data_IF_456787710569
#
_entry.id   IF_456787710569
#
_cell.length_a   1.000
_cell.length_b   1.000
_cell.length_c   1.000
_cell.angle_alpha   90.00
_cell.angle_beta   90.00
_cell.angle_gamma   90.00
#
_symmetry.space_group_name_H-M   'P 1'
#
loop_
_entity.id
_entity.type
_entity.pdbx_description
1 polymer ?
#
# COMPACT_ATOMS: atom_id res chain seq x y z
N UNK A 1 14.27 -6.24 -3.52
CA UNK A 1 13.25 -5.79 -2.59
C UNK A 1 14.71 -5.09 -2.06
N UNK A 2 14.43 -3.42 -1.53
CA UNK A 2 13.26 -3.08 -2.34
C UNK A 2 13.55 -2.48 -3.95
N UNK A 3 12.63 -1.94 -4.18
CA UNK A 3 12.40 -1.56 -5.82
C UNK A 3 11.17 -0.87 -6.52
N UNK A 4 11.70 -0.93 -7.64
CA UNK A 4 10.52 -0.64 -8.82
C UNK A 4 9.57 -2.06 -8.82
N UNK A 5 8.42 -2.33 -9.18
CA UNK A 5 7.36 -4.04 -9.40
C UNK A 5 6.55 -3.22 -10.28
N UNK A 6 6.30 -1.79 -10.77
CA UNK A 6 5.25 -2.15 -11.63
C UNK A 6 5.97 -0.25 -12.32
N UNK A 7 5.60 -0.25 -13.79
CA UNK A 7 5.84 1.09 -14.31
C UNK A 7 5.08 0.65 -15.66
N UNK A 8 3.94 1.62 -15.55
CA UNK A 8 2.41 2.01 -16.85
C UNK A 8 2.47 3.15 -17.21
N UNK A 9 1.72 2.90 -18.25
CA UNK A 9 1.25 4.02 -19.16
C UNK A 9 0.06 4.63 -18.06
N UNK A 10 -0.48 6.35 -18.58
CA UNK A 10 -1.29 6.51 -17.69
C UNK A 10 -2.54 6.54 -18.19
N UNK A 11 -2.15 6.54 -19.81
CA UNK A 11 -3.24 7.30 -20.62
C UNK A 11 -2.72 8.22 -21.69
N UNK A 12 -2.45 9.25 -20.88
CA UNK A 12 -1.63 10.62 -21.15
C UNK A 12 -0.20 10.28 -21.84
N UNK A 13 -0.12 11.03 -23.07
CA UNK A 13 0.98 10.72 -23.72
C UNK A 13 1.84 11.94 -23.07
N UNK A 14 3.73 11.14 -22.67
CA UNK A 14 4.62 11.33 -22.10
C UNK A 14 4.53 11.47 -20.71
N UNK A 15 3.33 10.77 -19.74
CA UNK A 15 3.12 10.96 -18.57
C UNK A 15 2.94 9.16 -18.03
N UNK A 16 3.97 8.60 -17.16
CA UNK A 16 4.09 7.35 -16.86
C UNK A 16 4.07 7.00 -15.70
N UNK A 17 3.40 6.15 -14.75
CA UNK A 17 3.26 5.83 -13.19
C UNK A 17 4.57 4.55 -13.31
N UNK A 18 4.87 4.54 -11.78
CA UNK A 18 5.72 4.01 -11.51
C UNK A 18 5.71 3.66 -9.96
N UNK A 19 5.87 2.29 -9.68
CA UNK A 19 5.18 2.10 -8.18
C UNK A 19 6.61 1.34 -7.55
N UNK A 20 6.63 2.01 -6.58
CA UNK A 20 7.95 1.30 -5.18
C UNK A 20 7.42 0.40 -4.41
N UNK A 21 8.03 -0.18 -4.13
CA UNK A 21 7.79 -1.23 -2.48
C UNK A 21 8.77 -1.51 -1.71
N UNK A 22 8.87 -1.54 -0.84
CA UNK A 22 10.31 -1.73 0.16
C UNK A 22 9.10 -2.44 1.82
N UNK A 23 10.15 -2.92 2.30
CA UNK A 23 9.82 -4.20 3.43
C UNK A 23 10.00 -3.14 5.04
N UNK A 24 10.80 -1.77 4.63
CA UNK A 24 11.67 -1.29 5.30
C UNK A 24 11.09 0.51 4.81
N UNK A 25 11.68 1.52 5.89
CA UNK A 25 11.23 2.36 5.25
C UNK A 25 12.60 2.93 4.50
N UNK A 26 12.84 3.47 3.32
CA UNK A 26 13.47 4.27 2.69
C UNK A 26 13.21 6.01 2.71
N UNK A 27 14.28 6.87 2.29
CA UNK A 27 13.83 7.90 2.06
C UNK A 27 13.19 8.30 0.20
N UNK A 28 12.22 9.60 0.22
CA UNK A 28 11.84 9.70 -1.12
C UNK A 28 12.89 9.88 -2.09
N UNK A 29 13.90 10.54 -1.51
CA UNK A 29 15.02 10.44 -2.30
C UNK A 29 15.79 9.56 -2.79
N UNK A 30 16.33 8.36 -2.10
CA UNK A 30 16.68 7.19 -2.47
C UNK A 30 15.52 6.08 -3.42
N UNK A 31 14.57 6.42 -3.06
CA UNK A 31 13.54 5.80 -3.99
C UNK A 31 13.12 6.52 -5.00
N UNK A 32 13.27 7.83 -5.38
CA UNK A 32 13.18 7.99 -6.55
C UNK A 32 14.49 8.48 -7.59
N UNK A 33 15.49 8.20 -6.96
CA UNK A 33 16.83 7.12 -7.57
C UNK A 33 16.83 6.65 -8.08
N UNK A 34 16.41 5.18 -7.20
CA UNK A 34 16.17 3.74 -7.83
C UNK A 34 15.55 3.85 -8.52
N UNK A 35 13.76 4.53 -8.82
CA UNK A 35 12.91 4.68 -9.90
C UNK A 35 13.80 4.87 -10.94
N UNK A 36 14.57 5.90 -10.94
CA UNK A 36 15.09 6.77 -12.02
C UNK A 36 16.27 5.54 -12.92
N UNK A 37 16.75 5.15 -11.85
CA UNK A 37 18.18 4.21 -12.12
C UNK A 37 17.55 2.45 -12.60
N UNK A 38 16.39 2.36 -12.36
CA UNK A 38 15.31 0.90 -12.64
C UNK A 38 15.39 1.05 -14.24
N UNK A 39 14.30 2.56 -14.34
CA UNK A 39 14.05 2.70 -15.41
C UNK A 39 15.16 2.68 -16.63
N UNK A 40 16.57 3.52 -16.31
CA UNK A 40 17.34 3.57 -17.53
C UNK A 40 17.50 2.59 -18.04
N UNK A 41 17.79 1.46 -16.88
CA UNK A 41 18.35 0.00 -17.27
C UNK A 41 17.42 -0.59 -17.83
N UNK A 42 16.36 -0.67 -17.99
CA UNK A 42 15.00 -0.64 -18.73
C UNK A 42 15.19 -0.66 -19.86
N UNK A 43 15.23 0.26 -20.05
CA UNK A 43 15.21 1.47 -21.62
C UNK A 43 16.04 1.00 -22.12
N UNK A 44 17.45 0.69 -21.30
CA UNK A 44 19.10 0.29 -22.02
C UNK A 44 18.66 -1.27 -22.48
N UNK A 45 18.34 -2.25 -21.50
CA UNK A 45 17.86 -3.32 -22.07
C UNK A 45 17.03 -3.59 -22.47
N UNK A 46 15.52 -2.92 -23.26
CA UNK A 46 15.08 -3.45 -24.17
C UNK A 46 15.56 -2.33 -25.32
N UNK A 47 16.67 -2.00 -25.77
CA UNK A 47 16.86 -1.68 -26.92
C UNK A 47 16.50 -0.46 -27.45
N UNK A 48 15.24 0.57 -26.42
CA UNK A 48 14.85 1.77 -26.79
C UNK A 48 16.01 2.86 -26.96
N UNK A 49 15.98 4.35 -27.68
CA UNK A 49 17.02 4.98 -27.58
C UNK A 49 16.45 6.06 -25.76
N UNK A 50 17.37 6.58 -25.89
CA UNK A 50 17.79 7.04 -24.50
C UNK A 50 16.66 8.00 -24.38
N UNK A 51 16.04 8.54 -23.51
CA UNK A 51 15.14 9.28 -23.30
C UNK A 51 15.63 10.75 -23.40
N UNK A 52 14.84 11.21 -24.11
CA UNK A 52 15.47 13.05 -24.65
C UNK A 52 15.10 13.79 -23.26
N UNK A 53 16.14 13.50 -22.18
CA UNK A 53 16.54 14.35 -21.35
C UNK A 53 16.43 13.29 -20.14
N UNK A 54 16.48 13.70 -18.87
CA UNK A 54 16.31 13.09 -17.51
C UNK A 54 14.55 13.37 -17.11
N UNK A 55 13.70 11.82 -17.11
CA UNK A 55 12.53 11.67 -16.79
C UNK A 55 12.45 12.93 -15.21
N UNK A 56 10.96 13.55 -14.95
CA UNK A 56 11.22 14.21 -14.03
C UNK A 56 9.88 13.55 -13.36
N UNK A 57 9.50 13.52 -11.87
CA UNK A 57 8.72 13.19 -11.21
C UNK A 57 7.85 14.82 -11.64
N UNK A 58 6.29 14.45 -12.06
CA UNK A 58 5.42 15.82 -11.84
C UNK A 58 4.38 14.97 -11.03
N UNK A 59 4.62 14.02 -10.11
CA UNK A 59 3.89 13.62 -8.78
C UNK A 59 4.87 12.60 -8.09
N UNK A 60 4.81 12.85 -6.61
CA UNK A 60 5.18 11.55 -6.15
C UNK A 60 4.18 11.45 -4.95
N UNK A 61 3.50 10.08 -4.32
CA UNK A 61 3.16 10.16 -3.29
C UNK A 61 3.78 8.47 -2.19
N UNK A 62 3.72 9.11 -1.16
CA UNK A 62 4.57 8.50 -0.54
C UNK A 62 3.56 7.61 1.05
N UNK A 63 3.20 6.32 0.81
CA UNK A 63 2.04 5.88 1.58
C UNK A 63 2.47 5.10 3.07
N UNK A 64 3.62 5.63 3.12
CA UNK A 64 4.75 4.95 4.27
C UNK A 64 3.68 5.66 5.71
N UNK A 65 3.85 5.15 6.47
CA UNK A 65 3.70 3.79 6.98
C UNK A 65 2.38 3.05 6.04
N UNK A 66 2.80 1.82 5.56
CA UNK A 66 1.56 0.82 4.72
C UNK A 66 1.89 0.05 4.90
N UNK A 67 0.52 -1.00 5.18
CA UNK A 67 0.49 -2.54 5.50
C UNK A 67 1.22 -2.43 6.93
N UNK A 68 0.59 -2.03 7.95
CA UNK A 68 1.06 -2.02 9.78
C UNK A 68 0.83 -3.83 9.92
N UNK A 69 1.95 -4.22 10.58
CA UNK A 69 2.03 -5.57 10.69
C UNK A 69 2.49 -6.05 12.54
N UNK A 70 2.36 -6.56 12.85
CA UNK A 70 2.46 -7.63 14.37
C UNK A 70 3.95 -8.16 14.13
N UNK A 71 4.85 -8.56 14.77
CA UNK A 71 5.79 -9.58 14.98
C UNK A 71 4.48 -10.85 14.65
N UNK A 72 5.43 -11.70 14.43
CA UNK A 72 5.17 -13.30 13.83
C UNK A 72 4.69 -13.85 15.47
N UNK A 73 5.52 -13.09 16.31
CA UNK A 73 5.85 -14.08 18.41
C UNK A 73 3.88 -13.36 18.46
N UNK A 74 3.93 -12.09 17.96
CA UNK A 74 2.53 -11.69 18.98
C UNK A 74 1.26 -12.53 18.20
N UNK A 75 1.66 -12.75 16.74
CA UNK A 75 0.49 -13.07 16.46
C UNK A 75 0.46 -14.88 16.89
N UNK A 76 1.59 -15.16 17.26
CA UNK A 76 1.19 -16.51 18.10
C UNK A 76 0.57 -16.40 19.16
N UNK A 77 1.12 -15.32 19.72
CA UNK A 77 0.23 -15.10 21.25
C UNK A 77 -1.02 -14.22 21.15
N UNK A 78 -1.55 -14.63 20.05
CA UNK A 78 -3.22 -14.26 19.86
C UNK A 78 -3.56 -12.74 19.53
N UNK A 79 -2.85 -11.82 19.28
CA UNK A 79 -2.88 -10.70 19.18
C UNK A 79 -3.92 -9.94 18.37
N UNK A 80 -4.66 -11.00 16.86
CA UNK A 80 -5.58 -10.83 16.18
C UNK A 80 -7.02 -10.95 16.68
N UNK A 81 -6.59 -12.05 17.49
CA UNK A 81 -7.77 -12.76 18.49
C UNK A 81 -8.27 -11.90 19.56
N UNK A 82 -7.31 -10.93 20.30
CA UNK A 82 -7.86 -9.84 20.86
C UNK A 82 -7.99 -8.60 20.45
N UNK A 83 -7.49 -8.26 19.15
CA UNK A 83 -7.68 -7.12 18.52
C UNK A 83 -9.38 -7.33 17.95
N UNK A 84 -9.77 -8.35 17.89
CA UNK A 84 -10.95 -8.66 17.42
C UNK A 84 -12.22 -8.81 18.46
N UNK A 85 -11.87 -9.21 19.59
CA UNK A 85 -12.34 -8.99 20.93
C UNK A 85 -12.77 -7.99 21.19
N UNK A 86 -12.24 -6.73 20.38
CA UNK A 86 -12.91 -4.84 21.09
C UNK A 86 -14.02 -4.43 20.18
N UNK A 87 -14.31 -5.59 19.56
CA UNK A 87 -15.74 -5.11 18.51
C UNK A 87 -16.70 -4.81 19.50
N UNK A 88 -17.44 -4.09 19.57
CA UNK A 88 -18.49 -3.48 20.77
C UNK A 88 -18.44 -3.34 21.78
N UNK A 89 -17.19 -3.03 22.04
CA UNK A 89 -16.75 -2.82 23.95
C UNK A 89 -16.91 -1.37 23.88
N UNK A 90 -17.42 -0.93 25.00
CA UNK A 90 -18.02 0.48 25.17
C UNK A 90 -19.17 0.84 24.41
N UNK A 91 -19.83 0.16 23.19
CA UNK A 91 -20.39 0.55 22.12
C UNK A 91 -19.39 1.15 21.25
N UNK A 92 -17.89 0.88 21.19
CA UNK A 92 -17.19 0.98 20.29
C UNK A 92 -17.38 -0.25 18.85
N UNK A 93 -17.27 0.18 17.30
CA UNK A 93 -16.94 -0.75 16.48
C UNK A 93 -15.78 0.22 15.46
N UNK A 94 -14.97 -1.17 15.12
CA UNK A 94 -13.72 -1.04 14.44
C UNK A 94 -13.83 -1.66 13.06
N UNK A 95 -13.30 -0.34 12.06
CA UNK A 95 -13.15 -1.05 10.36
C UNK A 95 -11.68 -0.66 10.30
N UNK A 96 -12.02 -0.45 8.97
CA UNK A 96 -10.36 0.01 8.00
C UNK A 96 -9.57 -1.34 7.99
N UNK A 97 -8.54 -1.20 7.44
CA UNK A 97 -7.45 -1.63 6.71
C UNK A 97 -6.59 -2.53 8.13
N UNK A 98 -6.71 -1.91 9.31
CA UNK A 98 -6.08 -3.02 10.58
C UNK A 98 -6.96 -3.72 11.04
N UNK A 99 -8.32 -3.90 10.76
CA UNK A 99 -8.91 -4.61 11.01
C UNK A 99 -9.34 -5.86 9.39
N UNK A 100 -8.93 -5.63 8.50
CA UNK A 100 -9.04 -6.24 6.98
C UNK A 100 -7.38 -5.83 5.86
N UNK A 101 -7.64 -5.25 4.76
CA UNK A 101 -6.59 -5.49 4.43
C UNK A 101 -6.67 -4.21 3.84
N UNK A 102 -5.45 -4.07 2.84
CA UNK A 102 -5.23 -2.34 2.11
C UNK A 102 -6.29 -2.53 1.15
N UNK A 103 -7.31 -2.88 0.98
CA UNK A 103 -8.14 -3.34 -0.08
C UNK A 103 -9.70 -2.40 0.23
N UNK A 104 -10.37 -1.83 -0.56
CA UNK A 104 -11.30 -1.02 -0.34
C UNK A 104 -12.84 -1.60 -0.36
N UNK A 105 -12.64 -2.79 -1.42
CA UNK A 105 -13.87 -3.84 -1.57
C UNK A 105 -14.26 -4.77 -0.24
N UNK A 106 -12.83 -5.02 0.38
CA UNK A 106 -12.97 -6.11 1.53
C UNK A 106 -13.38 -5.25 2.44
N UNK A 107 -12.90 -3.86 2.83
CA UNK A 107 -12.89 -2.80 4.00
C UNK A 107 -14.49 -3.04 4.31
N UNK A 108 -15.04 -2.75 3.13
CA UNK A 108 -16.46 -2.37 2.38
C UNK A 108 -17.60 -3.28 2.80
N UNK A 109 -17.27 -4.49 2.31
CA UNK A 109 -17.61 -6.09 2.71
C UNK A 109 -17.76 -6.09 4.24
N UNK A 110 -16.63 -5.62 4.51
CA UNK A 110 -16.44 -6.13 6.20
C UNK A 110 -17.45 -4.96 6.89
N UNK A 111 -17.54 -3.62 6.28
CA UNK A 111 -18.11 -3.04 7.08
C UNK A 111 -19.50 -3.26 7.19
N UNK A 112 -19.96 -3.64 5.56
CA UNK A 112 -21.50 -4.10 5.57
C UNK A 112 -22.10 -5.49 6.49
N UNK A 113 -21.18 -6.14 6.20
CA UNK A 113 -21.51 -7.54 6.67
C UNK A 113 -21.56 -8.03 7.93
N UNK A 114 -20.30 -7.73 8.38
CA UNK A 114 -19.78 -7.66 10.21
C UNK A 114 -19.96 -6.58 11.05
N UNK A 115 -19.86 -5.31 10.58
CA UNK A 115 -20.19 -4.67 11.74
C UNK A 115 -21.63 -3.92 11.51
N UNK A 116 -22.25 -3.58 10.63
CA UNK A 116 -23.37 -2.84 10.80
C UNK A 116 -24.34 -3.65 11.57
N UNK A 117 -24.84 -5.16 11.08
CA UNK A 117 -25.36 -5.73 11.81
C UNK A 117 -25.22 -6.10 13.72
N UNK A 118 -23.88 -5.89 13.96
CA UNK A 118 -23.57 -6.18 15.18
C UNK A 118 -24.42 -4.67 15.96
N UNK A 119 -23.99 -3.79 15.06
CA UNK A 119 -24.51 -1.93 16.04
C UNK A 119 -26.01 -2.06 15.75
N UNK A 120 -26.72 -2.30 14.91
CA UNK A 120 -28.60 -2.58 14.89
C UNK A 120 -28.65 -3.61 15.85
N UNK A 121 -27.94 -4.36 16.09
CA UNK A 121 -28.35 -5.67 17.04
C UNK A 121 -27.69 -5.67 19.14
N UNK A 122 -27.22 -3.96 18.44
CA UNK A 122 -26.60 -3.51 20.37
C UNK A 122 -27.32 -2.68 20.71
N UNK A 123 -28.33 -1.79 20.26
CA UNK A 123 -29.94 -1.31 20.54
C UNK A 123 -30.71 -1.76 21.32
#
# INVERSE_FOLDING_TARGET
>A
MPGTYAIGSTGFPGLHSAYYSSPYTVSDEEVKADILATIATLVKAAGYPPANGTPEFVGFNNHKPFELTVSTEAIKNGFYQRLNALQGERRTWWTGAAWQAQDSSIIWNWTEHNILPKISAST
#
